data_IF_637545477414
#
_entry.id   IF_637545477414
#
_cell.length_a   1.000
_cell.length_b   1.000
_cell.length_c   1.000
_cell.angle_alpha   90.00
_cell.angle_beta   90.00
_cell.angle_gamma   90.00
#
_symmetry.space_group_name_H-M   'P 1'
#
loop_
_entity.id
_entity.type
_entity.pdbx_description
1 polymer ?
#
# COMPACT_ATOMS: atom_id res chain seq x y z
N UNK A 1 -12.00 -63.90 32.31
CA UNK A 1 -12.04 -63.92 30.81
C UNK A 1 -13.40 -63.10 29.79
N UNK A 2 -12.83 -61.44 30.10
CA UNK A 2 -13.62 -60.52 29.87
C UNK A 2 -12.90 -59.26 29.97
N UNK A 3 -12.02 -58.72 29.02
CA UNK A 3 -11.36 -57.33 28.46
C UNK A 3 -10.91 -57.66 27.60
N UNK A 4 -9.94 -58.14 26.52
CA UNK A 4 -9.19 -58.08 25.90
C UNK A 4 -9.62 -58.20 24.56
N UNK A 5 -10.94 -57.67 24.06
CA UNK A 5 -11.32 -57.53 22.60
C UNK A 5 -11.92 -55.71 22.66
N UNK A 6 -12.20 -55.20 23.57
CA UNK A 6 -12.32 -53.78 23.55
C UNK A 6 -11.48 -53.02 22.73
N UNK A 7 -9.95 -53.34 23.88
CA UNK A 7 -9.28 -52.40 23.49
C UNK A 7 -8.89 -52.16 21.40
N UNK A 8 -9.05 -53.17 20.76
CA UNK A 8 -8.05 -53.77 19.56
C UNK A 8 -9.30 -53.30 18.10
N UNK A 9 -10.91 -53.22 18.64
CA UNK A 9 -11.79 -52.20 17.92
C UNK A 9 -11.11 -51.24 18.10
N UNK A 10 -11.24 -50.34 19.55
CA UNK A 10 -11.06 -48.90 19.49
C UNK A 10 -9.67 -48.33 18.66
N UNK A 11 -8.76 -49.51 18.80
CA UNK A 11 -7.63 -49.08 17.87
C UNK A 11 -8.03 -48.96 16.98
N UNK A 12 -8.17 -49.41 16.07
CA UNK A 12 -8.68 -50.11 14.39
C UNK A 12 -9.74 -49.25 13.99
N UNK A 13 -10.51 -48.76 14.98
CA UNK A 13 -11.39 -47.15 14.87
C UNK A 13 -10.35 -46.16 14.61
N UNK A 14 -9.74 -45.77 15.76
CA UNK A 14 -8.85 -44.76 15.54
C UNK A 14 -7.60 -44.66 14.76
N UNK A 15 -7.33 -46.03 14.20
CA UNK A 15 -6.27 -45.58 13.43
C UNK A 15 -6.86 -45.55 11.31
N UNK A 16 -8.54 -46.52 11.80
CA UNK A 16 -9.43 -46.12 10.40
C UNK A 16 -9.35 -44.83 10.40
N UNK A 17 -10.33 -44.04 11.31
CA UNK A 17 -10.29 -42.76 11.13
C UNK A 17 -9.11 -41.57 10.70
N UNK A 18 -8.44 -42.20 11.69
CA UNK A 18 -6.69 -41.23 11.09
C UNK A 18 -6.44 -41.17 9.13
N UNK A 19 -6.65 -42.79 9.06
CA UNK A 19 -6.22 -42.97 7.81
C UNK A 19 -8.05 -42.21 7.10
N UNK A 20 -8.94 -42.15 7.38
CA UNK A 20 -10.08 -41.61 6.70
C UNK A 20 -9.65 -40.16 6.77
N UNK A 21 -9.10 -39.39 7.74
CA UNK A 21 -8.22 -38.26 7.88
C UNK A 21 -7.35 -37.81 6.66
N UNK A 22 -6.53 -38.77 6.16
CA UNK A 22 -5.44 -38.20 5.49
C UNK A 22 -5.69 -38.79 3.86
N UNK A 23 -6.94 -39.33 4.07
CA UNK A 23 -7.36 -39.67 2.74
C UNK A 23 -8.46 -38.88 2.19
N UNK A 24 -9.24 -37.81 3.00
CA UNK A 24 -10.23 -37.50 2.38
C UNK A 24 -9.70 -36.78 1.92
N UNK A 25 -10.19 -36.23 0.64
CA UNK A 25 -10.00 -35.28 -0.68
C UNK A 25 -10.12 -33.86 0.31
N UNK A 26 -8.90 -33.54 0.22
CA UNK A 26 -9.20 -32.07 0.64
C UNK A 26 -9.88 -31.11 -0.25
N UNK A 27 -11.19 -31.07 0.26
CA UNK A 27 -12.24 -29.95 -1.09
C UNK A 27 -11.46 -28.66 -0.09
N UNK A 28 -10.56 -28.86 -0.87
CA UNK A 28 -10.54 -27.37 -1.26
C UNK A 28 -11.83 -26.78 -1.97
N UNK A 29 -12.46 -26.32 -1.92
CA UNK A 29 -13.51 -25.48 -2.49
C UNK A 29 -12.37 -24.72 -3.21
N UNK A 30 -11.33 -24.80 -3.97
CA UNK A 30 -11.78 -24.42 -5.43
C UNK A 30 -12.99 -24.60 -5.46
N UNK A 31 -13.93 -23.37 -5.23
CA UNK A 31 -14.95 -22.88 -6.33
C UNK A 31 -14.25 -22.32 -7.32
N UNK A 32 -13.93 -23.09 -8.65
CA UNK A 32 -13.41 -22.24 -9.98
C UNK A 32 -14.29 -21.29 -10.25
N UNK A 33 -13.44 -20.14 -9.52
CA UNK A 33 -13.17 -18.73 -9.85
C UNK A 33 -13.33 -18.45 -11.06
N UNK A 34 -13.75 -18.53 -12.17
CA UNK A 34 -12.90 -18.34 -13.67
C UNK A 34 -12.47 -16.69 -13.82
N UNK A 35 -10.77 -17.12 -14.21
CA UNK A 35 -10.22 -16.23 -14.09
C UNK A 35 -10.50 -14.62 -15.09
N UNK A 36 -10.89 -13.78 -14.77
CA UNK A 36 -11.86 -12.90 -16.16
C UNK A 36 -10.70 -12.36 -16.75
N UNK A 37 -9.77 -12.55 -16.91
CA UNK A 37 -8.32 -11.85 -17.67
C UNK A 37 -8.32 -10.43 -17.48
N UNK A 38 -8.98 -10.11 -16.64
CA UNK A 38 -8.81 -8.30 -17.16
C UNK A 38 -7.37 -8.03 -16.91
N UNK A 39 -6.61 -8.18 -15.88
CA UNK A 39 -5.26 -7.44 -15.63
C UNK A 39 -4.20 -8.08 -16.66
N UNK A 40 -5.33 -8.95 -17.37
CA UNK A 40 -4.24 -9.06 -19.07
C UNK A 40 -4.50 -8.29 -20.38
N UNK A 41 -5.52 -7.99 -19.78
CA UNK A 41 -6.01 -6.87 -21.34
C UNK A 41 -5.30 -6.03 -21.40
N UNK A 42 -5.44 -4.87 -22.63
CA UNK A 42 -5.24 -3.56 -22.50
C UNK A 42 -5.09 -2.49 -21.65
N UNK A 43 -6.88 -3.07 -20.79
CA UNK A 43 -6.86 -1.97 -19.75
C UNK A 43 -6.36 -1.97 -18.51
N UNK A 44 -5.89 -3.00 -18.11
CA UNK A 44 -5.25 -3.30 -17.18
C UNK A 44 -4.17 -2.76 -17.17
N UNK A 45 -3.24 -2.89 -18.62
CA UNK A 45 -2.08 -2.06 -19.17
C UNK A 45 -1.96 -0.50 -19.24
N UNK A 46 -3.26 -0.33 -19.88
CA UNK A 46 -3.45 1.52 -19.60
C UNK A 46 -3.55 1.92 -18.33
N UNK A 47 -3.78 1.17 -17.28
CA UNK A 47 -4.14 1.66 -16.31
C UNK A 47 -2.92 1.70 -15.12
N UNK A 48 -2.15 0.87 -15.63
CA UNK A 48 -0.70 0.56 -15.05
C UNK A 48 0.73 1.81 -15.53
N UNK A 49 -0.15 2.43 -16.70
CA UNK A 49 1.01 3.39 -17.20
C UNK A 49 0.24 4.74 -17.61
N UNK A 50 -1.16 4.76 -16.23
CA UNK A 50 -1.60 6.21 -16.10
C UNK A 50 -1.53 6.01 -14.50
N UNK A 51 -0.57 5.57 -14.03
CA UNK A 51 0.31 5.20 -12.84
C UNK A 51 -0.74 4.65 -11.55
N UNK A 52 -1.80 3.84 -11.99
CA UNK A 52 -2.25 2.95 -11.29
C UNK A 52 -1.84 1.83 -10.33
N UNK A 53 -1.56 1.59 -8.92
CA UNK A 53 -1.54 0.82 -8.50
C UNK A 53 -2.73 -0.37 -8.30
N UNK A 54 -2.03 -1.45 -8.33
CA UNK A 54 -3.00 -2.71 -7.98
C UNK A 54 -2.64 -3.50 -6.58
N UNK A 55 -3.78 -3.19 -5.60
CA UNK A 55 -3.67 -3.66 -4.05
C UNK A 55 -4.40 -5.02 -4.22
N UNK A 56 -4.05 -6.08 -3.25
CA UNK A 56 -5.10 -6.94 -2.89
C UNK A 56 -6.85 -6.51 -2.10
N UNK A 57 -7.49 -6.89 -2.68
CA UNK A 57 -9.09 -6.78 -2.19
C UNK A 57 -9.16 -7.92 -1.25
N UNK A 58 -9.34 -9.42 -2.04
CA UNK A 58 -9.57 -10.60 -1.78
C UNK A 58 -9.79 -11.52 -2.88
N UNK A 59 -9.77 -12.60 -2.09
CA UNK A 59 -9.82 -13.75 -3.07
C UNK A 59 -11.09 -14.40 -3.39
N UNK A 60 -11.43 -14.66 -4.32
CA UNK A 60 -12.67 -15.83 -3.94
C UNK A 60 -12.39 -17.29 -3.29
N UNK A 61 -13.65 -17.99 -2.70
CA UNK A 61 -12.98 -19.11 -2.26
C UNK A 61 -12.44 -19.35 -0.81
N UNK A 62 -11.66 -18.14 -0.56
CA UNK A 62 -10.93 -17.44 0.41
C UNK A 62 -11.57 -16.26 1.62
N UNK A 63 -11.10 -16.60 2.81
CA UNK A 63 -11.94 -15.94 4.44
C UNK A 63 -10.62 -14.94 4.63
N UNK A 64 -10.78 -13.78 4.81
CA UNK A 64 -10.25 -12.99 6.01
C UNK A 64 -10.50 -13.59 7.00
N UNK A 65 -11.41 -13.92 7.65
CA UNK A 65 -10.90 -14.57 9.06
C UNK A 65 -10.90 -15.86 9.42
N UNK A 66 -11.36 -16.38 8.14
CA UNK A 66 -10.31 -17.75 8.46
C UNK A 66 -8.83 -18.01 8.58
N UNK A 67 -8.70 -17.41 6.93
CA UNK A 67 -7.04 -17.44 7.08
C UNK A 67 -6.30 -16.39 6.10
N UNK A 68 -6.19 -15.18 6.63
CA UNK A 68 -6.10 -13.90 6.40
C UNK A 68 -4.79 -13.97 5.52
N UNK A 69 -3.78 -15.13 5.71
CA UNK A 69 -2.60 -15.21 4.78
C UNK A 69 -2.85 -15.97 4.02
N UNK A 70 -3.80 -17.01 3.52
CA UNK A 70 -4.05 -17.47 2.64
C UNK A 70 -4.70 -15.84 1.99
N UNK A 71 -5.60 -15.09 2.22
CA UNK A 71 -5.95 -14.80 1.09
C UNK A 71 -4.95 -13.71 0.51
N UNK A 72 -4.38 -12.84 1.51
CA UNK A 72 -2.93 -12.29 1.23
C UNK A 72 -2.19 -12.67 -0.02
N UNK A 73 -1.74 -13.91 0.27
CA UNK A 73 -0.61 -14.85 -0.39
C UNK A 73 -1.26 -15.02 -1.44
N UNK A 74 -2.27 -15.20 -1.96
CA UNK A 74 -2.73 -15.93 -2.93
C UNK A 74 -2.82 -14.72 -3.88
N UNK A 75 -3.90 -13.73 -3.24
CA UNK A 75 -3.84 -12.65 -4.51
C UNK A 75 -3.10 -11.67 -4.63
N UNK A 76 -1.35 -11.95 -3.51
CA UNK A 76 -0.42 -10.98 -4.53
C UNK A 76 0.08 -12.03 -5.46
N UNK A 77 0.08 -13.79 -5.01
CA UNK A 77 0.55 -14.19 -6.66
C UNK A 77 -0.17 -14.21 -7.77
N UNK A 78 -1.64 -13.59 -7.49
CA UNK A 78 -2.84 -13.51 -8.92
C UNK A 78 -2.09 -12.24 -9.31
N UNK A 79 -1.66 -11.34 -8.94
CA UNK A 79 -1.66 -9.73 -9.46
C UNK A 79 -0.02 -10.16 -9.93
N UNK A 80 0.73 -11.08 -9.20
CA UNK A 80 2.50 -10.72 -9.89
C UNK A 80 2.91 -11.84 -11.12
N UNK A 81 1.61 -12.62 -11.10
CA UNK A 81 1.64 -13.65 -12.42
C UNK A 81 1.16 -12.70 -13.63
N UNK A 82 0.56 -11.42 -13.15
CA UNK A 82 -0.44 -10.88 -14.77
C UNK A 82 0.01 -9.70 -14.58
N UNK A 83 0.24 -9.10 -13.82
CA UNK A 83 0.47 -7.65 -13.70
C UNK A 83 2.10 -7.05 -13.06
N UNK A 84 2.27 -5.97 -13.67
CA UNK A 84 3.22 -5.35 -12.77
C UNK A 84 1.99 -4.30 -11.59
N UNK A 85 2.64 -4.59 -10.29
CA UNK A 85 1.40 -3.72 -9.16
C UNK A 85 1.36 -2.26 -9.77
N UNK A 86 2.70 -1.49 -10.10
CA UNK A 86 2.59 -0.39 -10.09
C UNK A 86 3.94 -0.47 -11.13
N UNK A 87 3.69 1.15 -11.59
CA UNK A 87 5.09 0.99 -12.82
C UNK A 87 6.04 1.40 -11.90
N UNK A 88 6.24 1.45 -11.01
CA UNK A 88 7.77 1.05 -9.66
C UNK A 88 7.96 0.15 -9.47
N UNK A 89 7.50 -1.43 -9.43
CA UNK A 89 7.38 -2.51 -9.19
C UNK A 89 6.39 -3.65 -9.30
N UNK A 90 7.38 -4.99 -9.63
CA UNK A 90 6.36 -5.66 -9.72
C UNK A 90 5.06 -6.30 -8.81
N UNK A 91 5.60 -6.17 -7.49
CA UNK A 91 5.00 -6.53 -6.44
C UNK A 91 3.99 -5.28 -5.54
N UNK A 92 3.02 -6.06 -5.25
CA UNK A 92 1.29 -4.98 -4.59
C UNK A 92 1.87 -4.66 -3.51
N UNK A 93 1.86 -3.75 -2.78
CA UNK A 93 2.37 -3.09 -1.88
C UNK A 93 1.63 -2.58 -0.34
N UNK A 94 0.03 -2.76 -1.35
CA UNK A 94 -1.36 -2.61 -0.39
C UNK A 94 -2.27 -3.71 -0.74
N UNK A 95 -3.30 -3.15 0.76
CA UNK A 95 -4.54 -4.36 1.26
C UNK A 95 -5.35 -4.06 1.34
N UNK A 96 -6.88 -4.47 1.02
CA UNK A 96 -7.53 -4.28 2.15
C UNK A 96 -7.93 -5.41 3.30
N UNK A 97 -8.13 -4.71 4.20
CA UNK A 97 -8.59 -5.81 5.48
C UNK A 97 -9.28 -5.09 6.15
N UNK A 98 -10.22 -6.86 6.65
CA UNK A 98 -11.82 -5.83 7.46
C UNK A 98 -11.33 -6.04 9.10
N UNK A 99 -12.23 -5.19 9.62
CA UNK A 99 -12.21 -4.95 10.62
C UNK A 99 -11.98 -6.15 11.59
N UNK A 100 -12.22 -7.47 11.30
CA UNK A 100 -12.17 -8.56 12.65
C UNK A 100 -10.69 -9.04 12.75
N UNK A 101 -9.44 -8.69 12.26
CA UNK A 101 -8.28 -8.98 12.04
C UNK A 101 -7.81 -8.60 13.24
N UNK A 102 -6.71 -9.45 14.17
CA UNK A 102 -6.22 -8.85 15.20
C UNK A 102 -4.48 -8.52 14.29
N UNK A 103 -4.11 -7.32 15.10
CA UNK A 103 -3.06 -7.08 15.18
C UNK A 103 -1.72 -8.19 14.17
N UNK A 104 -1.83 -9.36 15.55
CA UNK A 104 -0.78 -10.49 14.65
C UNK A 104 -1.02 -11.26 13.25
N UNK A 105 -2.43 -10.98 13.00
CA UNK A 105 -3.26 -11.36 11.47
C UNK A 105 -2.78 -9.99 10.76
N UNK A 106 -2.24 -8.62 11.23
CA UNK A 106 -1.85 -7.84 9.96
C UNK A 106 -0.08 -8.06 9.93
N UNK A 107 0.32 -8.50 11.11
CA UNK A 107 1.88 -8.27 10.49
C UNK A 107 1.95 -9.64 9.86
N UNK A 108 1.26 -10.67 10.30
CA UNK A 108 1.01 -12.28 9.15
C UNK A 108 1.13 -11.22 7.99
N UNK A 109 0.01 -10.86 7.57
CA UNK A 109 0.06 -10.20 6.22
C UNK A 109 1.55 -9.08 5.39
N UNK A 110 1.47 -8.25 6.63
CA UNK A 110 2.72 -7.58 6.26
C UNK A 110 3.76 -8.42 5.76
N UNK A 111 4.29 -9.53 7.02
CA UNK A 111 5.24 -10.58 6.36
C UNK A 111 5.34 -10.95 4.81
N UNK A 112 4.56 -10.85 4.30
CA UNK A 112 4.38 -11.31 2.67
C UNK A 112 4.69 -10.27 1.97
N UNK A 113 4.56 -9.14 2.47
CA UNK A 113 5.16 -7.95 1.48
C UNK A 113 4.01 -6.61 1.13
N UNK A 114 2.61 -6.46 1.87
CA UNK A 114 2.13 -5.53 2.30
C UNK A 114 2.11 -4.76 3.14
N UNK A 115 2.45 -3.55 2.84
CA UNK A 115 3.01 -2.97 4.08
C UNK A 115 2.06 -1.86 4.18
N UNK A 116 1.29 -1.74 3.97
CA UNK A 116 -0.29 -1.05 3.92
C UNK A 116 -1.24 -1.78 3.89
N UNK A 117 -2.38 -1.27 4.82
CA UNK A 117 -3.26 -2.11 4.69
C UNK A 117 -4.10 -1.00 5.01
N UNK A 118 -5.47 -0.99 4.29
CA UNK A 118 -6.52 0.01 4.10
C UNK A 118 -7.61 -0.63 4.35
N UNK A 119 -8.47 0.39 4.07
CA UNK A 119 -10.14 0.14 4.57
C UNK A 119 -10.25 1.14 6.36
N UNK A 120 -11.80 1.28 6.19
CA UNK A 120 -11.81 1.15 8.35
C UNK A 120 -11.99 -0.54 8.79
N UNK A 121 -11.04 -0.52 9.49
CA UNK A 121 -10.36 -2.03 9.56
C UNK A 121 -10.31 -1.41 11.60
N UNK A 122 -10.85 -0.69 11.99
CA UNK A 122 -11.44 -0.63 13.26
C UNK A 122 -10.12 -0.62 14.11
N UNK A 123 -8.70 -0.44 13.68
CA UNK A 123 -7.52 -0.75 14.90
C UNK A 123 -7.74 0.91 15.43
N UNK A 124 -7.10 0.38 16.78
CA UNK A 124 -6.78 1.62 17.45
C UNK A 124 -5.37 2.78 17.15
N UNK A 125 -4.84 2.12 16.47
CA UNK A 125 -3.33 2.36 15.91
C UNK A 125 -3.46 3.00 14.90
N UNK A 126 -3.28 4.45 14.29
CA UNK A 126 -3.78 5.18 13.14
C UNK A 126 -2.71 6.55 13.20
N UNK A 127 -2.95 6.67 11.80
CA UNK A 127 -2.14 8.02 11.37
C UNK A 127 -2.76 8.96 10.46
N UNK A 128 -2.35 9.89 10.33
CA UNK A 128 -2.27 10.66 8.83
C UNK A 128 -3.57 11.89 8.74
N UNK A 129 -4.18 11.74 10.54
CA UNK A 129 -5.87 12.28 10.63
C UNK A 129 -5.67 13.87 9.94
N UNK A 130 -4.44 14.60 10.31
CA UNK A 130 -4.52 16.10 9.92
C UNK A 130 -2.52 16.42 9.93
N UNK A 131 -2.54 17.49 9.01
CA UNK A 131 -0.85 17.86 9.23
C UNK A 131 -0.28 17.68 10.43
N UNK A 132 -0.60 17.28 11.37
CA UNK A 132 0.45 17.24 13.00
C UNK A 132 0.33 15.73 13.44
N UNK A 133 -0.87 14.44 12.62
CA UNK A 133 -1.07 13.33 12.97
C UNK A 133 -0.09 12.65 11.81
N UNK A 134 1.59 12.08 12.16
CA UNK A 134 2.50 11.63 11.30
C UNK A 134 2.72 10.16 11.99
N UNK A 135 2.81 9.13 10.74
CA UNK A 135 3.27 7.75 11.16
C UNK A 135 4.69 7.73 11.73
N UNK A 136 4.38 7.42 13.28
CA UNK A 136 5.92 6.93 13.77
C UNK A 136 6.52 5.72 13.96
N UNK A 137 5.28 4.71 13.24
CA UNK A 137 5.76 3.06 12.90
C UNK A 137 5.60 2.84 12.29
N UNK A 138 5.91 1.05 11.42
CA UNK A 138 5.41 0.34 10.54
C UNK A 138 3.62 0.04 10.59
N UNK A 139 3.22 -0.10 11.82
CA UNK A 139 1.72 -0.19 12.22
C UNK A 139 0.31 0.66 11.77
N UNK A 140 1.30 2.32 11.72
CA UNK A 140 0.17 2.87 11.25
C UNK A 140 -0.12 3.38 10.50
N UNK A 141 0.38 2.29 9.00
CA UNK A 141 0.18 1.75 7.96
C UNK A 141 -1.14 0.70 8.10
N UNK A 142 -1.37 0.26 9.35
CA UNK A 142 -2.00 -0.74 8.75
C UNK A 142 -3.67 -0.18 9.04
N UNK A 143 -3.79 1.39 9.23
CA UNK A 143 -5.11 1.64 9.48
C UNK A 143 -5.13 2.80 8.83
N UNK A 144 -5.39 3.24 7.29
CA UNK A 144 -5.55 4.67 6.89
C UNK A 144 -7.09 5.08 6.78
N UNK A 145 -7.85 4.15 7.57
CA UNK A 145 -9.59 4.28 6.94
C UNK A 145 -9.75 5.21 5.64
N UNK A 146 -11.29 5.80 5.63
CA UNK A 146 -11.69 6.34 4.26
C UNK A 146 -12.22 7.64 4.71
N UNK A 147 -11.40 8.64 5.15
CA UNK A 147 -11.50 9.83 5.71
C UNK A 147 -12.18 10.98 4.25
N UNK A 148 -11.91 10.51 2.73
CA UNK A 148 -12.17 11.56 1.81
C UNK A 148 -13.38 11.34 1.46
N UNK A 149 -14.38 10.31 1.83
CA UNK A 149 -15.53 9.12 1.22
C UNK A 149 -15.68 9.08 0.27
N UNK A 150 -16.19 8.47 -0.62
CA UNK A 150 -16.67 8.31 -1.91
C UNK A 150 -16.26 9.42 -2.95
N UNK A 151 -16.20 9.10 -4.29
CA UNK A 151 -15.68 9.66 -5.54
C UNK A 151 -17.16 9.70 -6.12
N UNK A 152 -17.69 8.87 -5.64
CA UNK A 152 -18.99 8.63 -6.71
C UNK A 152 -19.98 9.46 -6.63
N UNK A 153 -20.68 9.79 -7.58
CA UNK A 153 -21.90 10.39 -7.50
C UNK A 153 -22.43 10.15 -7.27
N UNK A 154 -23.29 11.57 -6.36
CA UNK A 154 -24.45 10.83 -5.68
C UNK A 154 -24.16 10.90 -3.99
N UNK A 155 -22.94 10.32 -4.06
CA UNK A 155 -22.52 9.93 -2.78
C UNK A 155 -21.51 9.71 -2.33
N UNK A 156 -20.43 11.14 -3.25
CA UNK A 156 -19.82 12.22 -2.85
C UNK A 156 -20.38 13.49 -2.14
N UNK A 157 -19.10 14.07 -0.94
CA UNK A 157 -19.30 15.38 -0.62
C UNK A 157 -18.40 16.19 -0.79
N UNK A 158 -18.39 16.98 -1.53
CA UNK A 158 -17.26 18.05 -1.65
C UNK A 158 -17.29 18.67 -0.50
N UNK A 159 -17.93 19.23 0.30
CA UNK A 159 -17.95 19.98 1.72
C UNK A 159 -16.90 19.06 2.91
N UNK A 160 -17.54 17.91 2.45
CA UNK A 160 -16.34 16.95 3.96
C UNK A 160 -15.09 16.60 3.07
N UNK A 161 -15.24 16.42 1.81
CA UNK A 161 -13.10 16.33 1.11
C UNK A 161 -12.64 17.75 1.24
N UNK A 162 -12.98 19.01 1.08
CA UNK A 162 -12.69 20.10 1.26
C UNK A 162 -12.07 20.05 2.34
N UNK A 163 -12.79 20.20 3.83
CA UNK A 163 -13.22 19.74 5.04
C UNK A 163 -11.89 19.27 5.22
N UNK A 164 -11.58 17.63 5.14
CA UNK A 164 -10.37 16.46 5.29
C UNK A 164 -9.14 17.19 4.56
N UNK A 165 -9.06 17.72 3.37
CA UNK A 165 -8.02 18.45 2.79
C UNK A 165 -7.07 19.37 3.38
N UNK A 166 -8.56 20.45 4.19
CA UNK A 166 -7.93 21.25 4.85
C UNK A 166 -7.25 20.71 6.46
N UNK A 167 -7.31 20.09 6.94
CA UNK A 167 -6.70 19.29 7.94
C UNK A 167 -5.75 18.93 7.60
N UNK A 168 -5.07 18.49 6.39
CA UNK A 168 -4.11 17.95 5.89
C UNK A 168 -3.96 16.51 6.35
N UNK A 169 -2.52 16.03 6.08
CA UNK A 169 -2.48 14.53 6.07
C UNK A 169 -2.98 13.72 4.86
N UNK A 170 -3.46 12.45 4.85
CA UNK A 170 -3.33 11.55 4.08
C UNK A 170 -5.09 11.17 4.06
N UNK A 171 -6.08 11.87 3.23
CA UNK A 171 -7.18 12.11 2.45
C UNK A 171 -7.15 10.68 2.01
N UNK A 172 -7.83 9.34 2.64
CA UNK A 172 -8.13 8.22 1.58
C UNK A 172 -9.69 8.23 1.35
N UNK A 173 -9.85 8.11 -0.20
CA UNK A 173 -11.06 8.56 -0.88
C UNK A 173 -11.72 7.12 -1.66
N UNK A 174 -11.90 6.32 -1.85
CA UNK A 174 -13.00 4.82 -2.47
C UNK A 174 -13.98 5.50 -3.53
N UNK A 175 -13.60 4.23 -4.48
CA UNK A 175 -15.13 4.27 -4.90
C UNK A 175 -14.89 2.85 -5.78
N UNK A 176 -16.12 2.41 -6.90
CA UNK A 176 -15.93 1.42 -7.35
C UNK A 176 -16.20 2.08 -9.01
N UNK A 177 -15.00 1.21 -9.98
CA UNK A 177 -14.65 1.97 -10.74
C UNK A 177 -16.18 1.34 -12.27
N UNK A 178 -16.26 0.49 -11.69
CA UNK A 178 -17.05 -0.38 -12.79
C UNK A 178 -17.90 -1.62 -11.80
N UNK A 179 -19.94 -1.35 -12.30
CA UNK A 179 -19.90 -2.54 -11.60
C UNK A 179 -21.44 -3.16 -12.60
N UNK A 180 -20.64 -4.50 -13.27
CA UNK A 180 -20.82 -5.34 -14.11
C UNK A 180 -20.40 -4.56 -15.27
N UNK A 181 -20.74 -4.28 -16.35
CA UNK A 181 -20.39 -2.83 -17.91
C UNK A 181 -20.75 -2.30 -17.93
N UNK A 182 -21.50 -1.31 -17.02
CA UNK A 182 -21.76 0.01 -16.47
C UNK A 182 -20.46 0.54 -15.64
N UNK A 183 -19.56 2.24 -16.31
CA UNK A 183 -18.82 2.49 -15.43
C UNK A 183 -19.43 3.46 -14.55
N UNK A 184 -19.32 3.48 -13.15
CA UNK A 184 -19.69 4.33 -12.17
C UNK A 184 -19.31 5.78 -12.99
N UNK A 185 -20.09 6.73 -12.01
CA UNK A 185 -20.37 8.20 -12.87
C UNK A 185 -19.45 8.85 -11.44
N UNK A 186 -17.84 9.12 -11.54
CA UNK A 186 -17.51 10.30 -10.90
C UNK A 186 -18.39 11.68 -10.66
N UNK A 187 -18.10 12.24 -9.36
CA UNK A 187 -18.75 13.54 -9.08
C UNK A 187 -17.81 14.51 -9.92
N UNK A 188 -18.33 15.60 -10.62
CA UNK A 188 -17.49 16.45 -11.24
C UNK A 188 -16.92 17.38 -10.60
N UNK A 189 -17.75 17.38 -9.59
CA UNK A 189 -17.12 18.69 -8.48
C UNK A 189 -16.14 18.67 -7.88
N UNK A 190 -16.22 17.47 -6.77
CA UNK A 190 -15.29 17.19 -6.29
C UNK A 190 -13.90 17.04 -7.54
N UNK A 191 -13.84 16.27 -8.60
CA UNK A 191 -12.60 16.36 -9.58
C UNK A 191 -11.70 16.93 -9.90
N UNK A 192 -12.85 18.31 -10.09
CA UNK A 192 -12.77 19.39 -10.59
C UNK A 192 -11.57 20.32 -9.38
N UNK A 193 -12.17 19.87 -8.30
CA UNK A 193 -11.85 20.15 -7.21
C UNK A 193 -10.41 19.69 -6.40
N UNK A 194 -10.61 18.68 -6.63
CA UNK A 194 -9.13 18.03 -6.37
C UNK A 194 -7.94 17.93 -7.64
N UNK A 195 -8.49 18.73 -8.90
CA UNK A 195 -7.61 19.13 -9.73
C UNK A 195 -6.94 20.14 -9.29
N UNK A 196 -7.91 21.18 -8.92
CA UNK A 196 -7.46 22.90 -9.16
C UNK A 196 -7.40 23.09 -7.47
N UNK A 197 -6.85 21.93 -6.75
CA UNK A 197 -6.18 22.59 -5.56
C UNK A 197 -4.73 22.73 -5.33
N UNK A 198 -4.65 23.61 -4.79
CA UNK A 198 -2.87 23.47 -4.41
C UNK A 198 -2.66 22.97 -3.04
N UNK A 199 -1.09 22.31 -3.11
CA UNK A 199 -0.31 21.66 -1.78
C UNK A 199 -1.31 20.63 -1.53
N UNK A 200 -1.89 19.95 -2.48
CA UNK A 200 -2.26 18.20 -2.73
C UNK A 200 -1.48 17.63 -3.80
N UNK A 201 -1.48 16.58 -3.15
CA UNK A 201 -0.26 15.08 -4.13
C UNK A 201 -1.35 14.22 -4.12
N UNK A 202 -2.04 14.04 -5.13
CA UNK A 202 -2.45 12.93 -6.02
C UNK A 202 -1.48 11.38 -5.67
N UNK A 203 -1.73 10.40 -4.97
CA UNK A 203 -0.89 9.46 -4.68
C UNK A 203 -1.41 8.00 -4.66
N UNK A 204 -0.73 6.71 -5.15
CA UNK A 204 -1.46 5.84 -4.60
C UNK A 204 -0.76 5.36 -3.28
N UNK A 205 -1.49 4.58 -2.26
CA UNK A 205 -1.12 3.79 -1.30
C UNK A 205 0.12 3.75 -1.29
N UNK A 206 0.67 2.77 -2.05
CA UNK A 206 1.89 1.94 -2.28
C UNK A 206 2.86 3.04 -2.75
N UNK A 207 3.18 3.87 -3.40
CA UNK A 207 3.31 5.62 -3.51
C UNK A 207 3.90 5.91 -2.30
N UNK A 208 2.85 6.67 -1.55
CA UNK A 208 2.91 7.26 -0.08
C UNK A 208 3.96 6.36 0.95
N UNK A 209 3.45 4.89 1.02
CA UNK A 209 4.35 4.15 1.66
C UNK A 209 5.30 3.95 1.53
N UNK A 210 6.33 4.35 0.43
CA UNK A 210 7.45 3.71 -0.32
C UNK A 210 8.36 5.32 -0.28
N UNK A 211 7.51 6.47 -0.26
CA UNK A 211 7.87 7.44 -0.07
C UNK A 211 8.49 7.89 1.30
N UNK A 212 7.39 7.41 1.88
CA UNK A 212 7.53 7.82 3.35
C UNK A 212 8.78 6.80 4.11
N UNK A 213 8.50 5.68 3.64
CA UNK A 213 9.90 4.81 4.27
C UNK A 213 11.02 4.76 3.51
N UNK A 214 11.60 5.36 2.64
CA UNK A 214 12.44 5.94 2.26
C UNK A 214 13.21 7.20 3.20
N UNK A 215 12.41 7.59 3.30
CA UNK A 215 12.63 9.05 4.31
C UNK A 215 12.77 8.46 5.34
N UNK A 216 12.73 6.93 5.58
CA UNK A 216 13.48 6.71 7.11
C UNK A 216 14.97 6.00 6.77
N UNK A 217 14.42 5.67 5.37
CA UNK A 217 16.10 4.65 4.89
C UNK A 217 17.27 6.07 4.83
N UNK A 218 16.87 7.38 4.47
CA UNK A 218 18.25 7.82 3.95
C UNK A 218 18.30 9.14 5.05
N UNK A 219 19.06 9.01 5.79
CA UNK A 219 19.55 10.20 6.31
C UNK A 219 20.38 11.43 6.32
N UNK A 220 19.95 12.56 5.74
CA UNK A 220 20.72 13.63 4.84
C UNK A 220 21.79 13.81 5.81
N UNK A 221 23.58 13.86 5.48
CA UNK A 221 24.46 14.27 5.70
C UNK A 221 24.66 15.88 5.11
N UNK A 222 24.38 16.60 6.12
CA UNK A 222 24.58 17.95 5.32
C UNK A 222 25.87 18.71 6.10
N UNK A 223 26.61 18.96 5.09
CA UNK A 223 28.02 19.83 5.61
C UNK A 223 27.86 21.36 5.04
N UNK A 224 28.16 22.27 5.30
CA UNK A 224 28.90 23.42 4.82
C UNK A 224 30.17 23.96 4.98
N UNK A 225 30.69 24.59 3.81
CA UNK A 225 32.11 24.99 3.65
C UNK A 225 31.88 26.56 3.26
N UNK A 226 32.65 28.10 3.62
CA UNK A 226 32.58 28.96 3.66
C UNK A 226 33.62 29.20 2.82
N UNK A 227 33.55 29.94 1.34
CA UNK A 227 34.87 30.04 0.76
C UNK A 227 34.29 31.77 0.36
N UNK A 228 35.66 31.67 -0.43
CA UNK A 228 35.70 33.80 -1.14
C UNK A 228 34.15 33.97 -2.15
N UNK A 229 33.70 32.95 -2.60
CA UNK A 229 32.76 32.41 -3.79
C UNK A 229 31.26 32.50 -3.31
N UNK A 230 31.12 32.24 -1.74
CA UNK A 230 29.98 32.51 -1.62
C UNK A 230 30.15 30.71 -0.16
N UNK A 231 28.38 30.15 -0.02
CA UNK A 231 28.58 29.36 0.72
C UNK A 231 28.38 27.57 0.07
N UNK A 232 29.10 26.75 0.01
CA UNK A 232 28.89 25.44 -0.71
C UNK A 232 28.30 25.11 0.51
N UNK A 233 27.11 24.27 0.31
CA UNK A 233 26.69 23.02 0.82
C UNK A 233 26.33 21.83 -0.04
N UNK A 234 26.92 20.96 0.79
CA UNK A 234 27.29 19.76 0.59
C UNK A 234 26.08 18.35 0.91
N UNK A 235 25.53 17.85 0.20
CA UNK A 235 24.67 16.61 0.69
C UNK A 235 25.07 15.27 0.14
N UNK A 236 25.11 14.51 1.09
CA UNK A 236 25.09 12.87 0.79
C UNK A 236 24.08 11.98 1.80
N UNK A 237 23.62 11.87 0.78
CA UNK A 237 22.69 10.65 1.57
C UNK A 237 23.13 9.80 2.37
N UNK A 238 22.70 9.26 3.53
CA UNK A 238 23.49 8.13 4.11
C UNK A 238 22.69 6.83 4.22
N UNK A 239 23.30 5.80 4.09
CA UNK A 239 22.02 4.74 4.73
C UNK A 239 22.06 4.44 5.77
N UNK A 240 20.61 4.16 6.22
CA UNK A 240 20.65 3.82 7.80
C UNK A 240 20.43 2.41 7.63
N UNK A 241 20.93 1.67 9.35
CA UNK A 241 20.51 0.19 9.92
C UNK A 241 19.13 -0.27 8.73
N UNK A 242 17.99 0.70 9.27
CA UNK A 242 16.73 0.09 9.13
C UNK A 242 17.02 0.10 7.53
N UNK A 243 17.54 0.57 6.41
CA UNK A 243 17.33 0.67 4.58
C UNK A 243 17.80 -0.92 4.47
N UNK A 244 19.25 -1.52 5.41
CA UNK A 244 20.46 -2.47 5.44
C UNK A 244 19.52 -4.07 5.90
N UNK A 245 18.29 -3.74 6.66
CA UNK A 245 17.75 -4.89 7.24
C UNK A 245 16.90 -5.66 6.74
N UNK A 246 16.70 -5.39 5.64
CA UNK A 246 15.42 -5.65 4.61
C UNK A 246 14.16 -5.16 5.16
N UNK A 247 13.79 -4.82 6.58
CA UNK A 247 12.55 -4.78 6.86
C UNK A 247 11.27 -3.89 6.24
N UNK A 248 12.43 -3.13 5.48
CA UNK A 248 11.59 -1.92 4.93
C UNK A 248 11.23 -2.65 3.49
N UNK A 249 10.14 -2.86 2.63
CA UNK A 249 9.52 -3.31 1.10
C UNK A 249 8.93 -2.13 1.17
N UNK A 250 9.76 -1.29 0.03
CA UNK A 250 9.13 -0.31 -0.76
C UNK A 250 8.86 -0.36 -2.41
N UNK A 251 8.56 0.62 -3.06
CA UNK A 251 8.94 0.86 -4.43
C UNK A 251 10.39 2.00 -4.45
N UNK A 252 11.26 1.86 -5.85
CA UNK A 252 12.15 2.59 -5.76
C UNK A 252 11.54 4.20 -6.31
N UNK A 253 11.26 5.06 -5.94
CA UNK A 253 10.67 6.19 -6.29
C UNK A 253 11.58 7.85 -6.20
N UNK A 254 11.58 8.32 -7.01
CA UNK A 254 12.34 9.75 -6.99
C UNK A 254 11.98 10.17 -5.52
N UNK A 255 12.73 10.92 -4.66
CA UNK A 255 12.70 11.70 -3.63
C UNK A 255 12.75 13.04 -3.62
N UNK A 256 11.98 13.58 -2.89
CA UNK A 256 12.11 15.20 -2.42
C UNK A 256 12.97 16.16 -1.98
N UNK A 257 13.59 16.57 -1.60
CA UNK A 257 14.68 17.11 -0.67
C UNK A 257 14.75 18.44 -0.39
N UNK A 258 14.06 19.11 0.50
CA UNK A 258 13.43 20.65 0.66
C UNK A 258 14.93 21.29 1.40
N UNK A 259 15.69 22.30 0.46
CA UNK A 259 16.65 23.04 1.57
C UNK A 259 15.99 24.33 1.74
N UNK A 260 16.45 25.13 2.90
CA UNK A 260 16.06 26.82 3.05
C UNK A 260 17.12 27.05 3.02
N UNK A 261 17.15 28.29 2.16
CA UNK A 261 18.87 28.75 2.00
C UNK A 261 18.62 30.27 2.77
N UNK A 262 17.11 30.34 3.53
CA UNK A 262 16.99 31.90 3.91
C UNK A 262 16.32 32.72 2.89
N UNK A 263 17.71 33.56 2.40
CA UNK A 263 17.38 34.76 2.08
C UNK A 263 19.00 34.59 0.83
N UNK A 264 19.61 33.47 0.28
CA UNK A 264 20.53 33.60 -0.27
C UNK A 264 19.63 32.69 -1.31
N UNK A 265 20.61 33.59 -2.56
CA UNK A 265 19.94 32.93 -4.57
C UNK A 265 21.07 31.61 -4.22
N UNK A 266 20.42 30.36 -4.68
CA UNK A 266 20.91 29.63 -5.55
C UNK A 266 21.65 29.71 -6.81
N UNK A 267 23.41 29.99 -7.01
CA UNK A 267 23.91 30.36 -7.70
C UNK A 267 24.25 28.73 -9.07
N UNK A 268 24.41 27.66 -8.65
CA UNK A 268 24.30 26.52 -9.03
C UNK A 268 24.09 25.21 -8.18
N UNK A 269 23.83 23.95 -8.73
CA UNK A 269 23.08 22.86 -8.12
C UNK A 269 24.08 22.27 -9.07
N UNK A 270 25.15 20.78 -8.04
CA UNK A 270 25.92 20.06 -8.58
C UNK A 270 25.53 18.28 -8.06
N UNK A 271 25.68 18.09 -9.08
CA UNK A 271 25.09 16.18 -8.50
C UNK A 271 26.22 15.08 -9.58
N UNK A 272 26.62 14.54 -8.49
CA UNK A 272 28.29 14.05 -9.16
C UNK A 272 29.15 14.82 -9.14
N UNK A 273 29.29 16.25 -9.57
CA UNK A 273 30.65 16.97 -9.89
C UNK A 273 29.50 17.78 -11.31
N UNK A 274 28.71 17.17 -11.95
CA UNK A 274 27.95 17.74 -13.08
C UNK A 274 26.79 18.74 -12.84
N UNK A 275 26.97 19.79 -13.61
CA UNK A 275 25.54 20.90 -13.60
C UNK A 275 24.65 20.07 -13.56
N UNK A 276 23.49 19.99 -12.47
CA UNK A 276 22.09 19.67 -12.34
C UNK A 276 20.96 20.67 -13.58
N UNK A 277 20.10 20.16 -14.21
CA UNK A 277 19.04 20.90 -14.93
C UNK A 277 18.24 21.20 -13.93
N UNK A 278 17.59 22.26 -13.88
CA UNK A 278 16.77 23.22 -13.02
C UNK A 278 15.05 22.17 -14.07
N UNK A 279 14.16 21.94 -12.78
CA UNK A 279 13.10 21.49 -12.97
C UNK A 279 12.13 22.57 -13.05
N UNK A 280 12.31 23.56 -13.37
CA UNK A 280 11.07 24.57 -12.89
C UNK A 280 10.41 24.82 -13.56
N UNK A 281 9.14 24.71 -13.62
CA UNK A 281 8.03 24.65 -14.28
C UNK A 281 7.43 23.49 -14.78
N UNK A 282 8.61 22.45 -14.86
CA UNK A 282 7.78 20.72 -15.26
C UNK A 282 6.82 20.48 -14.50
N UNK A 283 5.93 20.03 -14.98
CA UNK A 283 4.85 19.46 -14.21
C UNK A 283 4.98 17.92 -14.47
N UNK A 284 4.95 17.44 -13.87
CA UNK A 284 4.42 15.96 -13.43
C UNK A 284 3.34 15.54 -14.72
#
# INVERSE_FOLDING_TARGET
>A
MRDARGGRGLSFLLTSTLVLIMFHPVALAEAAWDDDGWLQTSYGTDRLDLGDEFGCYGMPGLSWFNDPGAVAQSCKSYITERINASQWGAHPLSTYTPASLTMAQHERIASQGFAVHGDENELTNTAWHNSTDVPYDIWDWYNLGRRGGSLEKGLASLETIQEEVSEGGLVNLYWIGRVNDATVRHDREVLTYLNDADDIWLTTWGEAWSYWSAHRCYDPSISSETTDEGTVLRFESLISEACTSGDLVGWNLPLTWRLNTSSAEVSKVLISGDNASSIEGETN
#
